data_IF_541825246934
#
_entry.id   IF_541825246934
#
_cell.length_a   1.000
_cell.length_b   1.000
_cell.length_c   1.000
_cell.angle_alpha   90.00
_cell.angle_beta   90.00
_cell.angle_gamma   90.00
#
_symmetry.space_group_name_H-M   'P 1'
#
loop_
_entity.id
_entity.type
_entity.pdbx_description
1 polymer ?
#
# COMPACT_ATOMS: atom_id res chain seq x y z
N UNK A 1 39.43 -8.33 -29.90
CA UNK A 1 39.29 -9.10 -28.50
C UNK A 1 38.89 -8.18 -27.19
N UNK A 2 38.76 -7.11 -27.36
CA UNK A 2 39.01 -6.40 -25.92
C UNK A 2 36.85 -5.75 -25.78
N UNK A 3 36.72 -5.93 -27.48
CA UNK A 3 35.40 -5.10 -27.07
C UNK A 3 33.51 -5.99 -26.25
N UNK A 4 34.07 -7.36 -26.62
CA UNK A 4 33.71 -8.29 -26.01
C UNK A 4 33.30 -8.29 -24.58
N UNK A 5 34.04 -8.18 -23.73
CA UNK A 5 34.54 -8.37 -22.69
C UNK A 5 33.65 -7.05 -21.45
N UNK A 6 33.74 -6.24 -22.05
CA UNK A 6 33.10 -4.57 -21.78
C UNK A 6 32.00 -4.56 -22.04
N UNK A 7 31.52 -5.22 -23.32
CA UNK A 7 30.14 -5.36 -23.18
C UNK A 7 29.25 -6.47 -23.20
N UNK A 8 29.84 -7.29 -22.24
CA UNK A 8 29.22 -8.43 -21.27
C UNK A 8 29.58 -7.76 -20.14
N UNK A 9 30.26 -7.19 -19.30
CA UNK A 9 30.12 -6.82 -18.22
C UNK A 9 28.89 -5.54 -18.30
N UNK A 10 29.00 -4.57 -18.70
CA UNK A 10 27.64 -3.41 -19.26
C UNK A 10 26.37 -4.35 -19.28
N UNK A 11 26.09 -4.96 -20.24
CA UNK A 11 25.05 -6.43 -19.82
C UNK A 11 24.59 -7.09 -18.17
N UNK A 12 25.22 -7.51 -17.59
CA UNK A 12 25.64 -7.91 -16.43
C UNK A 12 25.04 -6.71 -15.49
N UNK A 13 26.02 -5.70 -15.69
CA UNK A 13 25.20 -4.59 -14.39
C UNK A 13 24.44 -3.92 -14.42
N UNK A 14 23.36 -3.55 -16.24
CA UNK A 14 22.07 -3.59 -16.81
C UNK A 14 21.04 -4.18 -16.25
N UNK A 15 21.46 -5.84 -15.97
CA UNK A 15 20.77 -7.10 -15.52
C UNK A 15 20.65 -6.87 -13.97
N UNK A 16 21.73 -6.79 -13.02
CA UNK A 16 21.21 -6.57 -11.71
C UNK A 16 20.49 -5.39 -11.25
N UNK A 17 20.57 -3.87 -12.40
CA UNK A 17 19.94 -3.31 -12.00
C UNK A 17 18.48 -3.30 -12.33
N UNK A 18 18.03 -4.14 -13.30
CA UNK A 18 16.83 -4.74 -13.68
C UNK A 18 16.09 -5.48 -12.45
N UNK A 19 16.87 -6.24 -12.15
CA UNK A 19 16.67 -6.92 -10.65
C UNK A 19 16.33 -6.33 -9.61
N UNK A 20 17.18 -5.26 -9.62
CA UNK A 20 16.93 -4.42 -8.48
C UNK A 20 16.08 -3.53 -8.13
N UNK A 21 15.51 -3.12 -9.39
CA UNK A 21 14.83 -2.30 -9.98
C UNK A 21 13.52 -3.04 -9.48
N UNK A 22 12.84 -4.64 -10.07
CA UNK A 22 12.40 -4.86 -9.99
C UNK A 22 11.43 -5.55 -8.44
N UNK A 23 12.72 -5.76 -7.54
CA UNK A 23 12.68 -6.18 -5.90
C UNK A 23 12.21 -4.91 -5.53
N UNK A 24 12.40 -3.58 -5.53
CA UNK A 24 12.37 -2.65 -5.17
C UNK A 24 10.66 -2.15 -5.16
N UNK A 25 10.33 -1.82 -6.62
CA UNK A 25 8.82 -2.58 -6.81
C UNK A 25 7.84 -3.42 -6.24
N UNK A 26 8.12 -4.75 -5.85
CA UNK A 26 7.62 -5.45 -5.48
C UNK A 26 7.52 -5.49 -3.69
N UNK A 27 8.62 -4.73 -3.38
CA UNK A 27 8.90 -4.31 -1.66
C UNK A 27 7.92 -3.24 -1.30
N UNK A 28 7.62 -2.08 -2.47
CA UNK A 28 7.04 -1.27 -2.62
C UNK A 28 5.76 -1.69 -2.62
N UNK A 29 4.76 -2.85 -3.24
CA UNK A 29 3.58 -3.14 -3.38
C UNK A 29 3.43 -3.78 -1.77
N UNK A 30 3.78 -4.47 -1.25
CA UNK A 30 3.46 -5.46 -0.29
C UNK A 30 3.25 -4.34 0.95
N UNK A 31 4.35 -2.99 1.28
CA UNK A 31 4.21 -2.14 2.46
C UNK A 31 2.96 -1.45 2.33
N UNK A 32 2.12 -0.80 0.86
CA UNK A 32 1.01 -0.42 0.52
C UNK A 32 -0.17 -1.16 1.13
N UNK A 33 0.17 -2.64 1.48
CA UNK A 33 -1.35 -3.45 1.86
C UNK A 33 -1.38 -3.63 3.67
N UNK A 34 0.02 -3.33 4.31
CA UNK A 34 -0.08 -3.38 5.38
C UNK A 34 -0.14 -2.73 6.34
N UNK A 35 -0.35 -0.97 6.39
CA UNK A 35 -0.97 -0.09 6.99
C UNK A 35 -2.60 0.37 6.66
N UNK A 36 -3.20 -1.26 6.41
CA UNK A 36 -4.58 -1.21 6.61
C UNK A 36 -4.43 -1.77 8.05
N UNK A 37 -4.21 -0.98 9.27
CA UNK A 37 -4.52 -0.91 10.29
C UNK A 37 -6.28 -1.82 10.38
N UNK A 38 -6.43 -3.07 11.23
CA UNK A 38 -7.32 -3.45 11.88
C UNK A 38 -8.26 -2.95 12.19
N UNK A 39 -8.94 -1.80 11.24
CA UNK A 39 -9.98 -1.13 12.12
C UNK A 39 -11.79 -2.06 12.26
N UNK A 40 -12.03 -2.36 13.22
CA UNK A 40 -13.30 -3.40 13.14
C UNK A 40 -14.60 -2.52 13.98
N UNK A 41 -14.10 -1.02 14.22
CA UNK A 41 -16.13 -0.38 15.02
C UNK A 41 -15.78 1.38 14.12
N UNK A 42 -16.87 1.71 14.11
CA UNK A 42 -16.87 2.93 13.62
C UNK A 42 -16.50 4.01 15.01
N UNK A 43 -16.11 3.64 15.91
CA UNK A 43 -15.32 4.53 16.86
C UNK A 43 -14.17 4.57 16.69
N UNK A 44 -12.80 3.04 16.15
CA UNK A 44 -11.58 3.42 15.53
C UNK A 44 -11.86 4.12 14.37
N UNK A 45 -12.57 3.95 13.48
CA UNK A 45 -12.39 4.50 12.28
C UNK A 45 -12.46 5.94 12.57
N UNK A 46 -13.29 6.65 13.67
CA UNK A 46 -13.36 8.17 13.54
C UNK A 46 -11.95 8.02 14.27
N UNK A 47 -11.45 7.59 15.07
CA UNK A 47 -10.41 7.85 15.95
C UNK A 47 -8.92 7.55 15.31
N UNK A 48 -9.02 7.34 14.17
CA UNK A 48 -7.79 7.18 13.29
C UNK A 48 -7.92 8.56 11.94
N UNK A 49 -8.79 9.46 12.25
CA UNK A 49 -9.34 10.45 11.42
C UNK A 49 -9.60 10.40 9.76
N UNK A 50 -10.58 8.62 9.69
CA UNK A 50 -10.87 8.74 8.26
C UNK A 50 -12.27 9.42 7.78
N UNK A 51 -12.51 9.75 6.86
CA UNK A 51 -13.73 10.40 6.33
C UNK A 51 -15.11 9.68 6.68
N UNK A 52 -15.55 10.72 7.53
CA UNK A 52 -17.26 10.74 8.43
C UNK A 52 -18.30 11.43 7.04
N UNK A 53 -19.03 10.46 7.09
CA UNK A 53 -20.35 10.76 6.28
C UNK A 53 -21.54 10.94 7.31
N UNK A 54 -22.18 12.31 7.80
CA UNK A 54 -22.93 12.52 8.49
C UNK A 54 -24.56 12.48 7.37
N UNK A 55 -24.32 10.93 7.61
CA UNK A 55 -26.16 10.25 7.24
C UNK A 55 -26.65 10.16 8.21
N UNK A 56 -27.68 9.67 8.45
CA UNK A 56 -28.28 8.98 9.67
C UNK A 56 -28.80 7.39 9.21
N UNK A 57 -27.69 6.41 9.85
CA UNK A 57 -27.03 6.77 10.84
C UNK A 57 -25.69 7.44 10.32
N UNK A 58 -24.54 7.50 11.26
CA UNK A 58 -23.22 8.18 10.44
C UNK A 58 -22.56 7.21 9.90
N UNK A 59 -21.65 6.95 9.27
CA UNK A 59 -21.19 6.21 8.43
C UNK A 59 -19.75 6.32 7.74
N UNK A 60 -18.58 5.54 8.62
CA UNK A 60 -16.76 5.89 8.31
C UNK A 60 -16.36 5.31 7.27
N UNK A 61 -16.12 5.55 5.70
CA UNK A 61 -15.53 5.15 5.32
C UNK A 61 -13.75 4.77 5.43
N UNK A 62 -13.47 3.77 4.29
CA UNK A 62 -12.12 3.40 4.84
C UNK A 62 -11.42 3.55 3.34
N UNK A 63 -10.57 4.27 3.44
CA UNK A 63 -9.48 3.85 1.80
C UNK A 63 -9.13 2.66 1.09
N UNK A 64 -9.81 1.45 1.65
CA UNK A 64 -9.82 -0.04 1.28
C UNK A 64 -11.32 -0.39 1.09
N UNK A 65 -12.56 0.76 1.12
CA UNK A 65 -13.92 0.34 0.98
C UNK A 65 -14.92 -0.32 1.98
N UNK A 66 -14.49 -0.34 3.20
CA UNK A 66 -14.65 -1.17 4.08
C UNK A 66 -15.73 0.33 4.77
N UNK A 67 -16.98 0.32 5.24
CA UNK A 67 -17.98 0.94 5.54
C UNK A 67 -18.81 0.74 6.78
N UNK A 68 -17.90 1.36 7.86
CA UNK A 68 -18.55 1.23 9.79
C UNK A 68 -19.77 2.13 9.91
N UNK A 69 -20.46 1.58 10.10
CA UNK A 69 -21.86 2.34 10.51
C UNK A 69 -22.11 2.65 11.72
N UNK A 70 -22.50 3.39 12.51
CA UNK A 70 -22.64 3.67 13.57
C UNK A 70 -23.96 3.17 14.32
N UNK A 71 -24.07 2.03 13.99
CA UNK A 71 -25.41 1.37 14.79
C UNK A 71 -25.54 1.53 16.13
N UNK A 72 -25.06 1.42 16.97
CA UNK A 72 -24.99 1.39 18.24
C UNK A 72 -24.13 2.51 19.01
N UNK A 73 -25.42 3.32 19.83
CA UNK A 73 -25.19 4.45 21.16
C UNK A 73 -24.47 3.27 22.41
N UNK A 74 -23.06 3.10 21.84
CA UNK A 74 -22.22 1.80 23.26
C UNK A 74 -21.10 3.06 23.53
#
# INVERSE_FOLDING_TARGET
MEHRTTFTRILSILFFILIFSLLALLYQWESRRFEMKFIYSFMECKNQGYPILETDPPQCRLPDGRVFTDTNGD
#
